data_IF_477141256985
#
_entry.id   IF_477141256985
#
_cell.length_a   1.000
_cell.length_b   1.000
_cell.length_c   1.000
_cell.angle_alpha   90.00
_cell.angle_beta   90.00
_cell.angle_gamma   90.00
#
_symmetry.space_group_name_H-M   'P 1'
#
loop_
_entity.id
_entity.type
_entity.pdbx_description
1 polymer ?
#
# COMPACT_ATOMS: atom_id res chain seq x y z
N UNK A 1 35.99 -26.98 -13.86
CA UNK A 1 34.58 -27.30 -13.68
C UNK A 1 33.52 -26.72 -13.96
N UNK A 2 33.12 -26.35 -14.92
CA UNK A 2 31.26 -25.87 -15.20
C UNK A 2 30.92 -24.43 -14.87
N UNK A 3 31.41 -23.67 -15.44
CA UNK A 3 30.38 -22.18 -15.25
C UNK A 3 29.26 -22.39 -15.79
N UNK A 4 28.12 -21.89 -15.15
CA UNK A 4 26.70 -21.44 -15.17
C UNK A 4 26.24 -21.20 -15.56
N UNK A 5 25.98 -20.94 -16.88
CA UNK A 5 25.39 -20.02 -17.88
C UNK A 5 23.72 -20.03 -17.21
N UNK A 6 22.99 -18.62 -16.72
CA UNK A 6 21.81 -18.82 -16.32
C UNK A 6 20.87 -18.02 -17.41
N UNK A 7 20.58 -18.35 -18.50
CA UNK A 7 19.39 -17.91 -19.84
C UNK A 7 18.71 -18.28 -18.91
N UNK A 8 17.95 -17.45 -18.34
CA UNK A 8 15.94 -17.67 -18.48
C UNK A 8 15.34 -17.27 -19.47
N UNK A 9 14.80 -17.92 -20.24
CA UNK A 9 13.80 -17.87 -21.55
C UNK A 9 13.04 -17.71 -21.07
N UNK A 10 12.45 -16.44 -20.89
CA UNK A 10 10.83 -16.59 -20.88
C UNK A 10 9.94 -16.37 -21.87
N UNK A 11 8.72 -17.08 -22.16
CA UNK A 11 7.93 -17.63 -23.17
C UNK A 11 7.27 -16.42 -23.42
N UNK A 12 6.64 -15.81 -24.27
CA UNK A 12 5.88 -14.91 -24.86
C UNK A 12 4.35 -15.40 -24.84
N UNK A 13 3.85 -14.95 -24.15
CA UNK A 13 2.73 -14.89 -23.65
C UNK A 13 1.58 -14.40 -24.96
N UNK A 14 1.06 -15.21 -25.40
CA UNK A 14 -0.05 -15.26 -26.67
C UNK A 14 -0.75 -14.44 -26.13
N UNK A 15 -1.62 -13.32 -27.23
CA UNK A 15 -2.78 -12.58 -26.66
C UNK A 15 -4.04 -13.42 -27.03
N UNK A 16 -4.61 -13.40 -26.19
CA UNK A 16 -5.97 -14.20 -26.04
C UNK A 16 -7.32 -13.72 -27.22
N UNK A 17 -7.46 -14.46 -28.27
CA UNK A 17 -8.18 -14.17 -28.88
C UNK A 17 -9.83 -13.45 -28.60
N UNK A 18 -10.33 -12.11 -29.16
CA UNK A 18 -11.01 -11.64 -28.64
C UNK A 18 -12.77 -12.35 -29.04
N UNK A 19 -13.11 -12.81 -28.22
CA UNK A 19 -14.39 -13.42 -28.13
C UNK A 19 -15.88 -12.58 -29.00
N UNK A 20 -16.27 -13.82 -29.64
CA UNK A 20 -17.05 -12.91 -31.06
C UNK A 20 -18.34 -12.41 -30.56
N UNK A 21 -18.97 -11.26 -30.88
CA UNK A 21 -20.24 -10.60 -30.71
C UNK A 21 -21.30 -11.58 -30.60
N UNK A 22 -21.81 -11.77 -29.07
CA UNK A 22 -23.22 -12.20 -28.56
C UNK A 22 -24.58 -11.75 -30.17
N UNK A 23 -24.72 -13.06 -30.69
CA UNK A 23 -25.80 -12.73 -31.67
C UNK A 23 -27.02 -11.81 -30.81
N UNK A 24 -27.41 -10.86 -31.45
CA UNK A 24 -28.72 -10.18 -31.10
C UNK A 24 -29.95 -10.95 -31.22
N UNK A 25 -30.77 -10.68 -29.56
CA UNK A 25 -31.76 -11.25 -29.43
C UNK A 25 -32.85 -10.99 -30.25
N UNK A 26 -33.29 -12.32 -31.29
CA UNK A 26 -34.55 -12.28 -31.85
C UNK A 26 -35.79 -12.37 -31.34
N UNK A 27 -36.21 -10.99 -30.91
CA UNK A 27 -37.60 -10.93 -30.42
C UNK A 27 -38.69 -10.09 -31.30
N UNK A 28 -39.65 -10.91 -31.95
CA UNK A 28 -40.00 -10.50 -33.19
C UNK A 28 -41.57 -9.01 -32.90
N UNK A 29 -41.16 -8.73 -34.52
CA UNK A 29 -42.25 -7.96 -34.74
C UNK A 29 -41.50 -6.12 -34.25
N UNK A 30 -41.42 -5.66 -35.53
CA UNK A 30 -41.10 -4.34 -36.61
C UNK A 30 -41.93 -2.99 -35.51
N UNK A 31 -40.51 -2.32 -35.69
CA UNK A 31 -40.61 -0.53 -35.48
C UNK A 31 -39.18 0.02 -35.05
N UNK A 32 -38.41 -0.37 -35.98
CA UNK A 32 -36.98 -0.19 -36.29
C UNK A 32 -36.49 1.26 -35.69
N UNK A 33 -37.74 2.62 -35.90
CA UNK A 33 -37.67 3.63 -35.73
C UNK A 33 -37.47 4.16 -34.06
N UNK A 34 -38.59 3.72 -34.19
CA UNK A 34 -39.53 4.30 -32.16
C UNK A 34 -38.10 3.58 -30.96
N UNK A 35 -37.57 2.19 -31.18
CA UNK A 35 -37.19 1.93 -30.34
C UNK A 35 -35.67 2.08 -29.76
N UNK A 36 -34.58 2.80 -31.13
CA UNK A 36 -33.88 3.33 -30.37
C UNK A 36 -33.51 4.47 -29.84
N UNK A 37 -34.68 5.08 -29.98
CA UNK A 37 -35.32 6.67 -29.40
C UNK A 37 -35.03 6.84 -27.99
N UNK A 38 -36.18 5.40 -27.20
CA UNK A 38 -36.65 4.99 -26.55
C UNK A 38 -35.20 4.61 -25.25
N UNK A 39 -34.64 3.76 -25.91
CA UNK A 39 -33.49 3.31 -25.07
C UNK A 39 -32.43 4.41 -25.30
N UNK A 40 -31.88 5.44 -26.58
CA UNK A 40 -30.56 6.47 -26.55
C UNK A 40 -31.32 7.40 -25.01
N UNK A 41 -32.80 7.63 -24.79
CA UNK A 41 -33.42 8.54 -24.06
C UNK A 41 -33.10 8.20 -22.45
N UNK A 42 -33.16 6.68 -22.51
CA UNK A 42 -33.15 6.02 -21.06
C UNK A 42 -31.29 6.44 -21.00
N UNK A 43 -30.56 5.94 -21.61
CA UNK A 43 -29.39 5.96 -21.17
C UNK A 43 -28.57 7.56 -21.16
N UNK A 44 -29.54 8.57 -21.61
CA UNK A 44 -28.59 10.04 -21.70
C UNK A 44 -29.23 10.09 -19.78
N UNK A 45 -30.56 9.85 -19.41
CA UNK A 45 -30.95 10.13 -18.23
C UNK A 45 -29.84 9.84 -17.06
N UNK A 46 -29.84 7.89 -17.48
CA UNK A 46 -28.91 7.41 -16.52
C UNK A 46 -27.69 8.19 -16.53
N UNK A 47 -26.88 8.44 -17.69
CA UNK A 47 -25.37 9.32 -17.00
C UNK A 47 -25.48 10.56 -16.64
N UNK A 48 -27.06 11.32 -16.91
CA UNK A 48 -27.26 12.39 -16.48
C UNK A 48 -27.03 12.33 -14.27
N UNK A 49 -27.69 11.25 -14.17
CA UNK A 49 -28.27 11.07 -12.38
C UNK A 49 -26.95 10.32 -11.93
N UNK A 50 -25.63 9.74 -13.21
CA UNK A 50 -24.49 9.77 -12.76
C UNK A 50 -23.79 10.43 -12.34
N UNK A 51 -23.62 11.59 -13.64
CA UNK A 51 -22.52 12.68 -12.91
C UNK A 51 -22.87 13.62 -12.02
N UNK A 52 -24.43 13.43 -11.63
CA UNK A 52 -24.84 14.24 -10.19
C UNK A 52 -24.63 13.87 -9.23
N UNK A 53 -25.24 12.52 -8.86
CA UNK A 53 -25.31 11.93 -7.57
C UNK A 53 -24.42 10.99 -7.60
N UNK A 54 -23.67 10.78 -8.22
CA UNK A 54 -21.82 9.59 -8.51
C UNK A 54 -22.64 8.41 -8.42
N UNK A 55 -21.53 7.64 -8.64
CA UNK A 55 -22.10 5.89 -8.47
C UNK A 55 -22.30 5.16 -7.13
N UNK A 56 -22.49 5.99 -6.30
CA UNK A 56 -23.26 5.14 -4.72
C UNK A 56 -24.29 4.91 -4.74
N UNK A 57 -24.99 3.81 -5.48
CA UNK A 57 -25.64 2.68 -5.57
C UNK A 57 -26.71 2.87 -6.33
N UNK A 58 -26.51 1.74 -7.07
CA UNK A 58 -27.95 1.12 -7.85
C UNK A 58 -28.62 0.90 -6.92
N UNK A 59 -29.59 1.33 -6.27
CA UNK A 59 -30.38 0.88 -5.17
C UNK A 59 -31.93 -0.12 -6.25
N UNK A 60 -32.19 0.30 -7.07
CA UNK A 60 -33.01 -0.31 -7.85
C UNK A 60 -32.12 -1.45 -9.74
N UNK A 61 -31.65 -2.21 -8.71
CA UNK A 61 -31.26 -3.41 -9.88
C UNK A 61 -32.27 -3.93 -10.99
N UNK A 62 -33.68 -3.45 -10.65
CA UNK A 62 -34.56 -4.05 -11.61
C UNK A 62 -34.80 -2.83 -12.60
N UNK A 63 -33.81 -2.08 -12.53
CA UNK A 63 -34.15 -1.40 -13.76
C UNK A 63 -32.76 -1.30 -14.73
N UNK A 64 -31.93 -2.00 -14.40
CA UNK A 64 -30.58 -2.33 -14.58
C UNK A 64 -30.89 -3.46 -16.16
N UNK A 65 -29.98 -2.94 -17.19
CA UNK A 65 -29.40 -4.13 -17.95
C UNK A 65 -29.04 -5.35 -17.73
N UNK A 66 -28.81 -6.35 -18.19
CA UNK A 66 -28.81 -7.20 -18.03
C UNK A 66 -26.72 -7.26 -17.86
N UNK A 67 -26.04 -6.16 -18.39
CA UNK A 67 -24.45 -6.27 -18.66
C UNK A 67 -24.72 -4.69 -17.38
N UNK A 68 -25.52 -3.89 -17.01
CA UNK A 68 -25.35 -3.03 -16.11
C UNK A 68 -25.33 -3.78 -14.49
N UNK A 69 -26.48 -5.10 -14.39
CA UNK A 69 -26.48 -5.88 -13.21
C UNK A 69 -25.17 -6.65 -12.96
N UNK A 70 -24.39 -6.97 -14.05
CA UNK A 70 -22.87 -7.72 -14.07
C UNK A 70 -21.78 -6.68 -13.69
N UNK A 71 -22.00 -5.42 -14.10
CA UNK A 71 -20.92 -4.44 -13.59
C UNK A 71 -21.30 -4.18 -12.40
N UNK A 72 -22.46 -3.82 -12.17
CA UNK A 72 -22.90 -3.49 -10.23
C UNK A 72 -22.06 -4.55 -9.64
N UNK A 73 -22.37 -5.89 -9.92
CA UNK A 73 -21.90 -6.86 -9.05
C UNK A 73 -20.24 -7.50 -8.63
N UNK A 74 -19.58 -6.71 -10.29
CA UNK A 74 -18.26 -6.66 -10.12
C UNK A 74 -17.75 -5.77 -9.19
N UNK A 75 -18.24 -4.65 -9.07
CA UNK A 75 -18.18 -3.39 -8.39
C UNK A 75 -18.31 -3.21 -6.79
N UNK A 76 -19.26 -3.97 -6.48
CA UNK A 76 -19.71 -4.26 -5.02
C UNK A 76 -18.60 -5.53 -4.77
N UNK A 77 -18.10 -6.44 -5.32
CA UNK A 77 -17.27 -6.99 -5.27
C UNK A 77 -16.00 -6.62 -5.23
N UNK A 78 -15.47 -5.79 -5.53
CA UNK A 78 -14.53 -4.93 -5.44
C UNK A 78 -14.45 -4.20 -4.37
N UNK A 79 -15.49 -3.22 -3.64
CA UNK A 79 -15.77 -2.60 -2.78
C UNK A 79 -15.56 -3.35 -1.69
N UNK A 80 -16.03 -4.94 -1.56
CA UNK A 80 -16.22 -5.65 0.24
C UNK A 80 -14.60 -6.62 -0.20
N UNK A 81 -13.44 -6.26 -1.34
CA UNK A 81 -12.37 -6.42 -1.70
C UNK A 81 -11.92 -5.81 -0.55
N UNK A 82 -11.89 -4.57 -1.35
CA UNK A 82 -10.90 -3.12 -0.56
C UNK A 82 -11.45 -3.29 0.72
N UNK A 83 -12.92 -2.90 1.56
CA UNK A 83 -13.15 -3.21 2.64
C UNK A 83 -12.51 -4.16 3.58
N UNK A 84 -12.14 -5.37 2.99
CA UNK A 84 -11.96 -6.41 3.46
C UNK A 84 -10.00 -6.31 3.82
N UNK A 85 -9.53 -6.07 2.92
CA UNK A 85 -8.01 -5.09 2.88
C UNK A 85 -7.32 -4.44 3.33
N UNK A 86 -8.42 -3.44 3.99
CA UNK A 86 -8.81 -2.49 5.31
C UNK A 86 -9.04 -2.85 6.15
N UNK A 87 -10.11 -3.70 6.40
CA UNK A 87 -10.09 -4.43 7.61
C UNK A 87 -8.86 -5.18 8.00
N UNK A 88 -8.27 -5.90 7.27
CA UNK A 88 -6.89 -7.14 7.38
C UNK A 88 -6.03 -5.97 7.49
N UNK A 89 -5.67 -4.82 7.08
CA UNK A 89 -4.76 -3.70 7.50
C UNK A 89 -5.28 -2.72 8.69
N UNK A 90 -6.34 -2.63 9.33
CA UNK A 90 -6.92 -2.42 10.55
C UNK A 90 -6.72 -3.50 11.79
N UNK A 91 -6.46 -4.57 11.35
CA UNK A 91 -6.35 -5.85 12.19
C UNK A 91 -4.98 -6.36 12.68
N UNK A 92 -4.34 -5.96 10.90
CA UNK A 92 -2.70 -5.87 11.58
C UNK A 92 -2.40 -4.90 11.91
N UNK A 93 -2.82 -3.33 11.87
CA UNK A 93 -2.26 -2.23 12.62
C UNK A 93 -2.96 -1.95 14.21
N UNK A 94 -3.75 -2.95 14.27
CA UNK A 94 -4.71 -3.06 15.70
C UNK A 94 -5.57 -1.82 15.46
N UNK A 95 -7.22 -2.03 15.88
CA UNK A 95 -7.67 -0.73 16.97
C UNK A 95 -6.36 -0.29 17.58
N UNK A 96 -6.11 1.10 17.37
CA UNK A 96 -5.31 1.74 17.80
C UNK A 96 -4.46 1.53 19.48
N UNK A 97 -3.83 0.26 19.34
CA UNK A 97 -3.92 -0.73 20.89
C UNK A 97 -3.57 0.91 21.62
N UNK A 98 -4.00 1.38 22.49
CA UNK A 98 -2.95 2.46 22.78
C UNK A 98 -1.70 2.22 23.24
N UNK A 99 -1.20 2.91 22.37
CA UNK A 99 0.23 2.73 22.03
C UNK A 99 0.89 3.40 24.04
N UNK A 100 1.70 2.52 24.53
CA UNK A 100 1.63 2.55 25.75
C UNK A 100 2.12 4.02 25.79
N UNK A 101 1.55 4.54 26.90
CA UNK A 101 1.93 5.70 27.25
C UNK A 101 3.62 6.34 27.07
N UNK A 102 4.83 5.78 27.22
CA UNK A 102 6.11 5.96 26.36
C UNK A 102 6.00 5.90 24.98
N UNK A 103 5.48 4.64 24.24
CA UNK A 103 4.98 4.61 23.22
C UNK A 103 4.78 5.93 22.00
N UNK A 104 3.36 6.24 22.91
CA UNK A 104 3.32 7.19 21.93
C UNK A 104 3.84 8.56 22.32
N UNK A 105 4.12 9.09 23.53
CA UNK A 105 5.57 9.92 23.68
C UNK A 105 6.45 9.66 22.49
N UNK A 106 7.02 8.76 22.47
CA UNK A 106 8.42 8.64 21.48
C UNK A 106 7.70 9.31 20.05
N UNK A 107 6.79 8.34 19.82
CA UNK A 107 6.17 9.02 18.34
C UNK A 107 5.57 10.68 18.35
N UNK A 108 5.47 11.60 19.02
CA UNK A 108 4.97 12.59 19.55
C UNK A 108 6.87 13.45 19.49
N UNK A 109 7.28 12.78 19.80
CA UNK A 109 9.07 13.46 20.24
C UNK A 109 9.51 13.74 18.81
N UNK A 110 9.38 12.01 17.49
CA UNK A 110 10.28 12.60 16.63
C UNK A 110 9.00 12.82 15.13
N UNK A 111 7.75 13.45 15.70
CA UNK A 111 6.91 13.05 14.76
C UNK A 111 7.18 14.48 13.33
N UNK A 112 8.09 15.64 13.92
CA UNK A 112 8.13 16.74 13.19
C UNK A 112 9.01 16.64 12.21
N UNK A 113 10.12 15.49 12.42
CA UNK A 113 11.28 15.03 12.03
C UNK A 113 11.12 13.79 11.18
N UNK A 114 10.13 13.07 11.61
CA UNK A 114 9.40 11.97 10.77
C UNK A 114 8.62 12.56 9.28
N UNK A 115 7.92 13.24 9.79
CA UNK A 115 7.85 14.00 8.82
C UNK A 115 8.60 14.58 7.73
N UNK A 116 9.43 15.59 7.86
CA UNK A 116 9.97 16.71 7.31
C UNK A 116 11.51 15.33 6.44
N UNK A 117 11.40 14.11 7.11
CA UNK A 117 12.73 13.11 6.05
C UNK A 117 11.67 12.09 5.43
N UNK A 118 10.30 11.88 5.63
CA UNK A 118 9.56 11.54 4.58
C UNK A 118 9.10 12.19 3.43
N UNK A 119 8.81 13.53 3.72
CA UNK A 119 8.47 14.83 2.90
C UNK A 119 9.76 14.35 1.97
N UNK A 120 11.62 14.41 2.12
CA UNK A 120 12.21 13.99 1.08
C UNK A 120 12.19 12.72 0.54
N UNK A 121 11.57 12.46 0.97
CA UNK A 121 12.08 10.27 0.68
C UNK A 121 10.81 9.76 0.05
N UNK A 122 9.61 10.61 -0.03
CA UNK A 122 8.47 10.72 -0.87
C UNK A 122 8.12 9.39 -0.27
N UNK A 123 7.54 9.13 1.23
CA UNK A 123 7.18 8.22 2.10
C UNK A 123 6.41 8.46 2.48
N UNK A 124 5.24 7.76 3.31
CA UNK A 124 4.43 7.81 4.31
C UNK A 124 5.56 7.97 6.09
N UNK A 125 4.94 9.24 6.77
CA UNK A 125 5.75 9.45 7.63
C UNK A 125 5.46 8.46 8.58
N UNK A 126 4.42 7.76 8.90
CA UNK A 126 3.95 6.51 9.76
C UNK A 126 5.57 5.81 9.47
N UNK A 127 5.82 5.54 8.18
CA UNK A 127 7.11 4.24 8.34
C UNK A 127 8.38 4.41 8.58
N UNK A 128 8.98 5.91 8.14
CA UNK A 128 9.99 6.75 8.96
C UNK A 128 9.89 6.48 10.66
N UNK A 129 8.80 6.72 11.25
CA UNK A 129 8.48 6.37 12.45
C UNK A 129 8.37 4.96 12.84
N UNK A 130 7.97 3.88 12.42
CA UNK A 130 7.29 2.59 12.39
C UNK A 130 9.15 2.24 12.28
N UNK A 131 9.72 2.50 11.18
CA UNK A 131 11.24 1.71 11.62
C UNK A 131 11.76 2.73 12.77
N UNK A 132 11.66 3.57 12.87
CA UNK A 132 12.47 4.11 14.05
C UNK A 132 12.09 3.60 15.65
N UNK A 133 10.81 3.47 15.87
CA UNK A 133 10.37 2.79 16.73
C UNK A 133 10.81 0.91 16.89
N UNK A 134 10.79 0.80 15.51
CA UNK A 134 11.35 -0.57 15.49
C UNK A 134 13.08 -0.97 16.35
N UNK A 135 13.86 0.02 15.14
CA UNK A 135 14.87 -0.23 15.79
C UNK A 135 15.75 0.64 16.97
N UNK A 136 15.38 1.49 17.56
CA UNK A 136 15.24 1.96 18.54
C UNK A 136 14.66 1.07 20.21
N UNK A 137 13.79 0.47 19.62
CA UNK A 137 12.97 -0.24 20.48
C UNK A 137 12.23 0.97 21.28
N UNK A 138 11.24 1.32 20.78
CA UNK A 138 10.40 2.71 21.35
C UNK A 138 11.38 3.93 21.80
N UNK A 139 12.47 4.14 21.07
CA UNK A 139 13.64 4.90 22.23
C UNK A 139 13.88 4.18 23.27
N UNK A 140 13.80 2.86 23.81
CA UNK A 140 14.13 2.24 25.39
C UNK A 140 15.57 2.61 24.89
N UNK A 141 16.14 1.58 23.91
CA UNK A 141 17.37 1.30 23.68
C UNK A 141 18.27 2.61 23.13
N UNK A 142 18.42 3.79 23.19
CA UNK A 142 19.44 4.96 22.80
C UNK A 142 20.89 4.13 22.71
N UNK A 143 21.51 4.82 21.09
CA UNK A 143 23.08 4.75 21.44
C UNK A 143 23.65 5.92 22.41
N UNK A 144 24.53 5.90 23.15
CA UNK A 144 25.06 7.00 23.86
C UNK A 144 26.34 7.17 23.95
N UNK A 145 26.75 8.39 23.71
CA UNK A 145 28.26 9.48 23.63
C UNK A 145 28.67 8.95 25.08
N UNK A 146 30.22 8.65 25.19
CA UNK A 146 30.99 8.55 26.44
C UNK A 146 30.67 9.30 27.03
N UNK A 147 30.16 10.49 27.33
CA UNK A 147 29.41 11.42 28.67
C UNK A 147 28.14 10.89 28.81
N UNK A 148 27.78 10.21 28.36
CA UNK A 148 26.59 9.63 28.76
C UNK A 148 24.68 10.40 28.31
N UNK A 149 25.34 11.42 27.28
CA UNK A 149 24.59 12.16 26.16
C UNK A 149 23.92 11.31 25.18
N UNK A 150 22.90 11.92 24.27
CA UNK A 150 22.12 10.64 23.56
C UNK A 150 22.36 11.59 22.22
N UNK A 151 23.07 10.58 21.42
CA UNK A 151 23.55 10.56 20.07
C UNK A 151 21.95 10.58 19.23
N UNK A 152 21.01 10.84 19.55
CA UNK A 152 19.97 10.69 18.52
C UNK A 152 20.24 10.20 17.43
N UNK A 153 20.81 8.57 16.99
CA UNK A 153 20.82 7.61 16.23
C UNK A 153 19.29 7.01 16.33
N UNK A 154 18.42 6.84 15.69
CA UNK A 154 16.90 5.64 16.10
C UNK A 154 17.51 4.84 15.24
N UNK A 155 18.00 4.60 14.38
CA UNK A 155 18.33 4.04 13.40
C UNK A 155 19.23 2.97 13.40
N UNK A 156 20.03 3.12 14.18
CA UNK A 156 21.54 2.87 14.31
C UNK A 156 22.77 2.26 12.71
N UNK A 157 22.66 3.70 12.32
CA UNK A 157 23.48 3.81 11.38
C UNK A 157 24.45 4.42 11.23
N UNK A 158 25.50 3.39 11.17
CA UNK A 158 26.99 3.44 11.54
C UNK A 158 27.30 4.35 11.07
N UNK A 159 28.91 5.11 11.10
CA UNK A 159 29.43 5.99 10.83
C UNK A 159 30.46 5.27 9.80
N UNK A 160 30.04 5.45 8.76
CA UNK A 160 31.46 5.13 7.47
C UNK A 160 32.60 5.97 7.02
N UNK A 161 33.19 6.14 6.06
CA UNK A 161 34.61 6.33 6.06
C UNK A 161 34.21 7.71 5.39
N UNK A 162 32.53 8.19 4.64
CA UNK A 162 32.95 9.36 4.82
C UNK A 162 32.21 10.43 6.03
N UNK A 163 32.08 9.91 6.87
CA UNK A 163 31.06 10.56 7.93
C UNK A 163 32.09 11.64 8.97
N UNK A 164 31.85 12.77 8.80
CA UNK A 164 32.77 13.91 9.46
C UNK A 164 32.30 14.29 10.97
N UNK A 165 31.05 13.64 11.17
CA UNK A 165 30.51 14.34 12.46
C UNK A 165 30.89 13.42 13.62
N UNK A 166 30.00 13.65 14.74
CA UNK A 166 29.98 13.21 15.89
C UNK A 166 30.19 11.53 15.80
N UNK A 167 30.83 10.92 16.44
CA UNK A 167 30.69 9.71 16.05
C UNK A 167 30.88 9.19 17.83
N UNK A 168 30.03 7.79 18.51
CA UNK A 168 29.97 6.74 19.37
C UNK A 168 30.14 5.79 19.15
N UNK A 169 31.21 5.11 19.53
CA UNK A 169 31.44 3.36 20.06
C UNK A 169 30.58 2.72 20.49
N UNK A 170 30.07 1.60 20.13
CA UNK A 170 29.66 0.57 20.77
C UNK A 170 29.51 -0.66 20.46
N UNK A 171 29.47 -1.65 21.27
CA UNK A 171 29.64 -3.28 20.99
C UNK A 171 28.77 -3.93 20.39
N UNK A 172 28.72 -3.98 19.46
CA UNK A 172 27.52 -5.30 18.66
C UNK A 172 27.62 -6.65 18.53
N UNK A 173 26.70 -6.96 18.02
CA UNK A 173 26.86 -8.59 17.60
C UNK A 173 26.12 -8.82 16.35
N UNK A 174 27.48 -9.20 15.78
CA UNK A 174 26.94 -9.46 14.04
C UNK A 174 27.14 -10.71 14.02
N UNK A 175 26.25 -11.41 12.81
CA UNK A 175 26.51 -12.65 12.29
C UNK A 175 27.22 -12.90 11.01
N UNK A 176 28.45 -13.93 11.13
CA UNK A 176 29.09 -13.91 9.89
C UNK A 176 28.96 -15.70 9.93
N UNK A 177 28.41 -15.61 8.53
CA UNK A 177 28.59 -17.32 8.71
C UNK A 177 27.62 -18.16 9.69
N UNK A 178 26.78 -17.58 9.99
CA UNK A 178 25.87 -18.29 11.00
C UNK A 178 26.55 -17.86 12.64
N UNK A 179 27.70 -17.59 12.50
CA UNK A 179 28.37 -17.61 13.76
C UNK A 179 28.38 -15.94 14.63
N UNK A 180 27.92 -15.96 15.59
CA UNK A 180 28.11 -14.68 16.15
C UNK A 180 29.20 -14.01 17.11
N UNK A 181 29.44 -12.90 16.03
CA UNK A 181 30.77 -12.28 16.37
C UNK A 181 30.70 -10.86 17.26
N UNK A 182 31.21 -10.68 18.17
CA UNK A 182 31.46 -9.10 18.99
C UNK A 182 32.35 -8.65 18.24
N UNK A 183 31.91 -7.36 18.04
CA UNK A 183 32.71 -6.36 17.04
C UNK A 183 32.89 -5.07 17.68
N UNK A 184 33.29 -4.04 17.37
CA UNK A 184 33.45 -2.80 17.78
C UNK A 184 32.86 -1.56 16.45
N UNK A 185 31.68 -1.49 16.98
CA UNK A 185 31.10 -0.60 15.87
C UNK A 185 31.37 1.30 15.99
N UNK A 186 31.25 1.95 15.02
CA UNK A 186 30.70 3.20 15.30
C UNK A 186 29.71 3.64 14.45
N UNK A 187 29.10 4.61 14.98
CA UNK A 187 28.07 5.21 15.18
C UNK A 187 27.47 6.48 14.90
#
# INVERSE_FOLDING_TARGET
>A
MRHAEFTTSIPALTPTQATAPTAPLNNGSNAVGGKFGGIFNEVQGEVADFLQNGGGGFTNAATLSAEGRMWASRSQGATAAVATAAVATAAVMGDGADAAPGQQAFLDSIAPWAKEAADKLGVAPELVSAHAALESGWGQRPLRNPDGSSTHNLFGIKAGAGWHGGVAASATTEYVGGAALKTSARF
#
